data_IF_960142315384
#
_entry.id   IF_960142315384
#
_cell.length_a   1.000
_cell.length_b   1.000
_cell.length_c   1.000
_cell.angle_alpha   90.00
_cell.angle_beta   90.00
_cell.angle_gamma   90.00
#
_symmetry.space_group_name_H-M   'P 1'
#
loop_
_entity.id
_entity.type
_entity.pdbx_description
1 polymer ?
#
# COMPACT_ATOMS: atom_id res chain seq x y z
N UNK A 1 4.45 -43.61 28.87
CA UNK A 1 3.87 -41.93 28.98
C UNK A 1 5.17 -40.97 28.31
N UNK A 2 6.46 -41.54 29.04
CA UNK A 2 7.17 -40.29 28.19
C UNK A 2 7.76 -40.34 26.95
N UNK A 3 7.50 -41.24 26.23
CA UNK A 3 7.73 -41.78 24.52
C UNK A 3 6.98 -41.09 23.83
N UNK A 4 6.10 -40.81 23.95
CA UNK A 4 4.90 -40.38 23.25
C UNK A 4 4.93 -39.10 23.31
N UNK A 5 5.09 -38.37 24.11
CA UNK A 5 5.72 -36.64 24.39
C UNK A 5 6.55 -36.58 23.65
N UNK A 6 7.78 -37.22 23.58
CA UNK A 6 8.60 -36.76 22.59
C UNK A 6 8.44 -36.63 20.61
N UNK A 7 7.81 -37.93 20.65
CA UNK A 7 7.20 -38.24 19.32
C UNK A 7 6.23 -37.06 19.02
N UNK A 8 5.56 -36.37 19.54
CA UNK A 8 4.61 -35.02 19.36
C UNK A 8 5.47 -34.27 19.49
N UNK A 9 6.03 -33.56 20.17
CA UNK A 9 6.81 -32.83 19.98
C UNK A 9 7.58 -32.71 18.64
N UNK A 10 8.56 -33.88 18.30
CA UNK A 10 9.15 -33.55 17.08
C UNK A 10 8.22 -33.84 15.92
N UNK A 11 7.20 -33.95 15.75
CA UNK A 11 6.25 -33.78 14.54
C UNK A 11 6.19 -32.30 14.36
N UNK A 12 5.90 -31.85 15.20
CA UNK A 12 5.35 -30.24 15.81
C UNK A 12 6.41 -29.13 15.08
N UNK A 13 7.59 -29.55 15.42
CA UNK A 13 8.75 -29.11 14.87
C UNK A 13 8.82 -29.35 13.26
N UNK A 14 8.50 -30.37 12.88
CA UNK A 14 8.69 -30.87 11.42
C UNK A 14 7.65 -29.99 10.69
N UNK A 15 6.26 -29.84 11.04
CA UNK A 15 5.62 -29.17 10.40
C UNK A 15 5.87 -27.72 10.47
N UNK A 16 6.54 -26.68 11.04
CA UNK A 16 7.04 -25.34 11.17
C UNK A 16 8.03 -25.32 9.81
N UNK A 17 8.57 -26.38 9.57
CA UNK A 17 9.50 -25.95 8.59
C UNK A 17 9.45 -24.67 7.13
N UNK A 18 7.84 -25.42 6.67
CA UNK A 18 7.46 -24.86 5.82
C UNK A 18 7.20 -23.34 5.86
N UNK A 19 6.21 -22.60 6.67
CA UNK A 19 6.15 -21.34 6.94
C UNK A 19 7.20 -20.37 7.20
N UNK A 20 8.42 -20.41 7.35
CA UNK A 20 9.72 -20.00 7.38
C UNK A 20 10.42 -19.68 6.28
N UNK A 21 9.99 -20.15 5.04
CA UNK A 21 10.93 -19.85 4.15
C UNK A 21 10.36 -18.35 3.07
N UNK A 22 9.11 -17.94 3.92
CA UNK A 22 8.86 -16.90 3.08
C UNK A 22 9.41 -15.40 3.54
N UNK A 23 9.62 -15.86 4.97
CA UNK A 23 10.15 -14.17 5.74
C UNK A 23 11.49 -14.07 5.66
N UNK A 24 12.29 -15.33 5.70
CA UNK A 24 13.94 -14.99 5.43
C UNK A 24 14.24 -14.39 3.94
N UNK A 25 13.62 -14.34 3.21
CA UNK A 25 13.64 -14.59 1.64
C UNK A 25 13.67 -12.89 1.53
N UNK A 26 13.51 -12.00 2.33
CA UNK A 26 13.14 -10.27 1.80
C UNK A 26 14.38 -10.17 1.14
N UNK A 27 16.04 -10.25 1.79
CA UNK A 27 17.38 -9.83 1.30
C UNK A 27 18.04 -11.49 0.39
N UNK A 28 17.10 -12.48 0.11
CA UNK A 28 17.81 -13.38 -0.81
C UNK A 28 17.31 -12.95 -2.23
N UNK A 29 18.44 -13.63 -3.07
CA UNK A 29 17.96 -13.29 -4.59
C UNK A 29 17.02 -13.57 -5.13
N UNK A 30 16.20 -12.44 -6.04
CA UNK A 30 14.79 -13.26 -6.29
C UNK A 30 14.56 -14.81 -7.26
N UNK A 31 14.03 -15.37 -6.46
CA UNK A 31 13.56 -16.55 -7.23
C UNK A 31 13.63 -16.91 -8.54
N UNK A 32 14.87 -18.06 -9.21
CA UNK A 32 14.75 -18.33 -10.37
C UNK A 32 13.63 -18.50 -11.30
N UNK A 33 13.16 -16.98 -12.12
CA UNK A 33 11.73 -17.06 -12.61
C UNK A 33 12.46 -17.86 -13.40
N UNK A 34 11.10 -18.63 -14.29
CA UNK A 34 11.48 -19.26 -15.44
C UNK A 34 10.57 -17.62 -16.89
N UNK A 35 11.17 -17.92 -18.39
CA UNK A 35 10.69 -17.33 -19.00
C UNK A 35 9.26 -17.09 -19.36
N UNK A 36 8.32 -17.87 -18.90
CA UNK A 36 7.11 -17.81 -19.29
C UNK A 36 6.20 -17.07 -17.86
N UNK A 37 7.44 -17.54 -16.93
CA UNK A 37 6.90 -16.33 -15.63
C UNK A 37 7.12 -15.05 -15.79
N UNK A 38 8.17 -15.05 -16.15
CA UNK A 38 8.80 -13.52 -16.41
C UNK A 38 7.68 -12.63 -17.55
N UNK A 39 7.43 -13.52 -18.28
CA UNK A 39 6.52 -13.17 -19.37
C UNK A 39 5.30 -12.36 -18.84
N UNK A 40 4.91 -13.12 -18.11
CA UNK A 40 3.37 -13.38 -17.51
C UNK A 40 3.26 -11.78 -16.84
N UNK A 41 4.59 -11.79 -15.63
CA UNK A 41 4.67 -10.49 -14.74
C UNK A 41 5.11 -9.18 -16.09
N UNK A 42 5.66 -9.44 -16.94
CA UNK A 42 5.77 -7.92 -17.97
C UNK A 42 4.50 -7.48 -18.45
N UNK A 43 3.21 -8.80 -18.85
CA UNK A 43 2.30 -8.50 -19.72
C UNK A 43 0.88 -8.04 -19.00
N UNK A 44 1.34 -8.63 -17.17
CA UNK A 44 0.24 -7.52 -15.94
C UNK A 44 0.91 -6.47 -16.50
N UNK A 45 2.29 -6.02 -16.03
CA UNK A 45 2.71 -4.56 -15.48
C UNK A 45 2.47 -4.05 -17.03
N UNK A 46 2.70 -4.05 -18.04
CA UNK A 46 2.15 -3.29 -19.41
C UNK A 46 0.64 -3.18 -19.55
N UNK A 47 -0.36 -3.92 -19.35
CA UNK A 47 -1.50 -3.81 -18.73
C UNK A 47 -2.45 -2.51 -17.97
N UNK A 48 -1.67 -2.99 -16.76
CA UNK A 48 -1.33 -1.89 -15.58
C UNK A 48 -1.61 -0.24 -15.98
N UNK A 49 -0.03 -0.19 -16.53
CA UNK A 49 0.27 1.05 -17.47
C UNK A 49 -0.71 1.52 -18.23
N UNK A 50 -0.97 0.55 -19.28
CA UNK A 50 -2.01 0.97 -20.30
C UNK A 50 -3.45 1.79 -19.12
N UNK A 51 -3.94 0.40 -18.10
CA UNK A 51 -5.30 0.78 -17.27
C UNK A 51 -5.00 2.29 -16.55
N UNK A 52 -3.65 2.65 -16.28
CA UNK A 52 -3.64 3.91 -15.94
C UNK A 52 -3.30 4.87 -16.38
N UNK A 53 -2.87 4.70 -17.57
CA UNK A 53 -2.80 5.79 -18.90
C UNK A 53 -4.29 6.20 -19.32
N UNK A 54 -5.23 5.09 -20.05
CA UNK A 54 -6.71 5.19 -20.17
C UNK A 54 -7.38 6.18 -18.71
N UNK A 55 -7.01 6.29 -17.56
CA UNK A 55 -7.83 6.79 -16.29
C UNK A 55 -7.85 8.20 -16.45
N UNK A 56 -6.64 9.07 -17.46
CA UNK A 56 -6.66 10.81 -17.63
C UNK A 56 -5.88 11.14 -16.32
N UNK A 57 -5.92 10.25 -15.10
CA UNK A 57 -5.44 10.69 -13.63
C UNK A 57 -3.69 10.19 -13.45
N UNK A 58 -2.58 11.13 -13.01
CA UNK A 58 -1.54 11.39 -13.11
C UNK A 58 -0.92 10.29 -11.43
N UNK A 59 -1.53 10.47 -10.96
CA UNK A 59 -1.72 9.88 -9.68
C UNK A 59 -2.19 8.36 -9.12
N UNK A 60 -1.25 7.38 -8.96
CA UNK A 60 -2.39 6.11 -8.09
C UNK A 60 -1.34 5.73 -7.21
N UNK A 61 -2.14 5.24 -5.83
CA UNK A 61 -1.79 3.90 -5.13
C UNK A 61 -1.85 2.76 -5.43
N UNK A 62 -0.02 2.06 -5.60
CA UNK A 62 -0.35 0.80 -6.21
C UNK A 62 0.13 -0.09 -5.08
N UNK A 63 -0.79 -1.07 -4.66
CA UNK A 63 0.03 -1.96 -4.10
C UNK A 63 -0.49 -3.93 -4.57
N UNK A 64 0.55 -4.50 -3.98
CA UNK A 64 0.79 -5.83 -4.28
C UNK A 64 0.82 -7.02 -3.61
N UNK A 65 0.49 -8.06 -4.03
CA UNK A 65 1.06 -9.29 -3.20
C UNK A 65 2.03 -9.48 -3.11
N UNK A 66 2.53 -10.09 -2.25
CA UNK A 66 4.01 -10.08 -1.60
C UNK A 66 4.40 -11.22 -0.73
N UNK A 67 4.07 -11.09 0.44
CA UNK A 67 4.17 -12.17 1.54
C UNK A 67 2.84 -12.94 1.57
N UNK A 68 2.92 -14.12 1.99
CA UNK A 68 1.33 -14.92 2.43
C UNK A 68 1.01 -14.28 3.50
N UNK A 69 0.15 -13.61 4.10
CA UNK A 69 -0.89 -13.11 4.89
C UNK A 69 -2.37 -13.28 4.59
N UNK A 70 -2.87 -14.46 3.85
CA UNK A 70 -3.88 -15.02 3.75
C UNK A 70 -4.65 -15.30 4.98
N UNK A 71 -3.71 -16.01 6.34
CA UNK A 71 -4.28 -16.70 7.47
C UNK A 71 -4.57 -15.09 7.81
N UNK A 72 -4.68 -14.34 7.54
CA UNK A 72 -4.76 -12.71 8.91
C UNK A 72 -6.04 -11.97 7.77
N UNK A 73 -6.51 -12.68 6.36
CA UNK A 73 -7.19 -11.62 5.82
C UNK A 73 -6.69 -10.89 4.57
N UNK A 74 -5.25 -10.39 4.67
CA UNK A 74 -4.41 -9.40 3.98
C UNK A 74 -3.95 -10.26 2.84
N UNK A 75 -4.37 -9.61 1.44
CA UNK A 75 -3.96 -9.99 -0.05
C UNK A 75 -2.70 -9.44 -0.20
N UNK A 76 -2.78 -8.20 0.09
CA UNK A 76 -1.69 -6.96 -0.59
C UNK A 76 -1.00 -6.57 0.88
N UNK A 77 1.08 -7.13 0.72
CA UNK A 77 1.52 -6.93 1.53
C UNK A 77 3.14 -5.72 1.23
N UNK A 78 2.67 -4.69 0.45
CA UNK A 78 3.63 -3.56 0.05
C UNK A 78 2.83 -3.01 -0.99
N UNK A 79 2.65 -1.27 -0.73
CA UNK A 79 2.32 -0.28 -1.54
C UNK A 79 3.15 0.75 -1.91
N UNK A 80 2.85 1.45 -2.80
CA UNK A 80 3.75 2.59 -3.13
C UNK A 80 3.09 3.64 -3.78
N UNK A 81 3.45 4.58 -4.27
CA UNK A 81 2.75 5.93 -5.24
C UNK A 81 3.04 5.94 -6.73
N UNK A 82 2.45 5.09 -7.51
CA UNK A 82 3.05 5.54 -8.94
C UNK A 82 2.58 6.76 -9.33
N UNK A 83 3.38 7.31 -10.42
CA UNK A 83 3.66 8.68 -10.57
C UNK A 83 3.44 8.85 -12.16
N UNK A 84 2.24 9.54 -13.10
CA UNK A 84 2.84 10.21 -14.64
C UNK A 84 4.10 10.93 -14.46
N UNK A 85 4.45 11.45 -13.77
CA UNK A 85 5.28 12.87 -13.56
C UNK A 85 6.17 12.17 -12.89
N UNK A 86 7.00 11.18 -12.68
CA UNK A 86 8.01 10.34 -11.67
C UNK A 86 9.02 10.81 -12.59
N UNK A 87 10.42 11.50 -11.86
CA UNK A 87 11.56 11.80 -12.47
C UNK A 87 12.13 10.39 -13.38
N UNK A 88 12.17 9.80 -12.49
CA UNK A 88 12.79 8.29 -13.21
C UNK A 88 11.85 7.45 -14.33
N UNK A 89 10.80 8.24 -14.66
CA UNK A 89 9.70 7.55 -16.21
C UNK A 89 8.58 7.16 -15.19
N UNK A 90 8.02 7.63 -16.57
CA UNK A 90 6.30 7.53 -16.48
C UNK A 90 6.03 6.46 -15.77
N UNK A 91 5.07 6.56 -14.95
CA UNK A 91 4.28 5.71 -14.35
C UNK A 91 5.47 4.79 -12.97
N UNK A 92 6.72 5.46 -12.70
CA UNK A 92 7.51 4.59 -11.92
C UNK A 92 6.77 4.68 -10.05
N UNK A 93 6.96 3.51 -9.73
CA UNK A 93 6.01 3.57 -8.37
C UNK A 93 7.36 4.11 -7.71
N UNK A 94 6.86 5.33 -6.68
CA UNK A 94 8.20 5.64 -5.28
C UNK A 94 7.80 4.82 -4.30
N UNK A 95 8.78 4.46 -3.49
CA UNK A 95 8.06 3.37 -2.39
C UNK A 95 9.53 3.74 -1.69
N UNK A 96 9.15 3.07 -0.39
CA UNK A 96 10.48 2.39 0.80
C UNK A 96 10.47 1.43 0.43
N UNK A 97 11.89 0.48 0.83
CA UNK A 97 11.58 -0.65 0.14
C UNK A 97 13.31 -0.53 1.50
N UNK A 98 13.35 -1.70 1.88
CA UNK A 98 14.52 -2.03 2.79
C UNK A 98 16.03 -2.33 2.13
N UNK A 99 17.00 -2.09 1.64
CA UNK A 99 18.17 -2.03 0.87
C UNK A 99 18.65 -2.90 1.93
N UNK A 100 18.96 -4.45 1.25
CA UNK A 100 19.59 -5.48 1.94
C UNK A 100 21.26 -5.53 1.90
N UNK A 101 21.73 -4.56 0.66
CA UNK A 101 22.99 -4.59 1.08
C UNK A 101 23.78 -3.42 1.72
N UNK A 102 22.65 -2.17 1.79
CA UNK A 102 23.38 -0.81 3.07
C UNK A 102 22.60 -1.35 4.62
N UNK A 103 21.51 -2.45 4.45
CA UNK A 103 20.86 -2.60 5.66
C UNK A 103 20.28 -1.62 6.38
N UNK A 104 19.61 -0.85 5.40
CA UNK A 104 19.09 0.55 5.65
C UNK A 104 17.62 0.75 4.41
N UNK A 105 16.52 1.63 5.37
CA UNK A 105 15.19 1.81 4.80
C UNK A 105 15.46 2.62 3.90
N UNK A 106 15.03 2.79 2.43
CA UNK A 106 15.81 3.14 1.58
C UNK A 106 14.38 3.92 0.62
N UNK A 107 14.03 5.21 0.01
CA UNK A 107 12.97 5.35 -0.93
C UNK A 107 13.72 4.98 -2.10
N UNK A 108 13.21 4.25 -2.98
CA UNK A 108 13.29 3.81 -4.36
C UNK A 108 12.19 4.50 -5.05
N UNK A 109 12.73 4.97 -6.65
CA UNK A 109 11.43 4.83 -7.89
C UNK A 109 12.05 3.14 -8.55
N UNK A 110 10.55 2.87 -8.51
CA UNK A 110 10.72 1.61 -9.93
C UNK A 110 9.57 1.60 -11.08
N UNK A 111 10.47 0.99 -11.84
CA UNK A 111 9.57 0.58 -12.93
C UNK A 111 8.05 -0.18 -12.59
N UNK A 112 6.75 0.06 -13.18
CA UNK A 112 5.95 -1.17 -12.59
C UNK A 112 6.29 -2.75 -13.15
N UNK A 113 7.32 -2.93 -14.21
CA UNK A 113 7.68 -4.03 -14.15
C UNK A 113 8.47 -4.75 -13.15
N UNK A 114 9.36 -3.77 -12.33
CA UNK A 114 10.20 -3.91 -10.88
C UNK A 114 9.25 -4.60 -9.93
N UNK A 115 8.29 -3.50 -10.14
CA UNK A 115 7.18 -3.32 -8.90
C UNK A 115 6.40 -4.89 -9.27
N UNK A 116 5.98 -5.14 -10.42
CA UNK A 116 5.22 -6.39 -9.96
C UNK A 116 6.09 -7.75 -9.90
N UNK A 117 6.91 -7.33 -10.43
CA UNK A 117 7.90 -8.74 -10.23
C UNK A 117 8.58 -8.99 -8.68
N UNK A 118 8.29 -7.96 -7.97
CA UNK A 118 8.16 -8.37 -6.01
C UNK A 118 6.94 -8.77 -5.61
N UNK A 119 6.31 -9.60 -6.86
CA UNK A 119 5.53 -10.62 -6.09
C UNK A 119 6.14 -11.94 -5.76
N UNK A 120 5.24 -12.61 -4.74
CA UNK A 120 6.29 -13.77 -4.15
C UNK A 120 5.50 -15.02 -5.18
N UNK A 121 4.76 -14.89 -5.32
CA UNK A 121 3.89 -16.25 -6.36
C UNK A 121 4.15 -15.55 -8.27
N UNK A 122 5.16 -16.42 -8.94
CA UNK A 122 5.44 -15.75 -10.12
C UNK A 122 4.46 -16.30 -10.92
N UNK A 123 3.24 -16.97 -10.57
CA UNK A 123 2.38 -17.87 -11.43
C UNK A 123 0.81 -16.85 -10.87
N UNK A 124 0.92 -16.86 -9.59
CA UNK A 124 -0.36 -16.32 -9.28
C UNK A 124 -0.29 -14.59 -8.28
N UNK A 125 -1.02 -13.40 -8.70
CA UNK A 125 -0.41 -12.44 -8.16
C UNK A 125 -1.85 -11.40 -8.41
N UNK A 126 -1.95 -10.46 -7.27
CA UNK A 126 -2.78 -9.16 -6.83
C UNK A 126 -2.40 -7.60 -6.73
N UNK A 127 -2.76 -7.14 -7.66
CA UNK A 127 -2.38 -5.68 -7.52
C UNK A 127 -3.87 -4.95 -7.15
N UNK A 128 -4.03 -4.06 -6.13
CA UNK A 128 -4.54 -3.17 -6.37
C UNK A 128 -4.12 -1.80 -6.60
N UNK A 129 -5.27 -0.79 -7.38
CA UNK A 129 -4.84 0.63 -8.26
C UNK A 129 -6.12 1.14 -7.55
N UNK A 130 -5.31 2.60 -6.54
CA UNK A 130 -6.52 3.24 -6.05
C UNK A 130 -6.35 4.49 -7.11
N UNK A 131 -6.71 4.61 -7.91
CA UNK A 131 -6.46 6.00 -9.05
C UNK A 131 -6.98 7.53 -8.07
N UNK A 132 -6.67 8.66 -7.89
CA UNK A 132 -6.68 9.47 -7.60
C UNK A 132 -7.57 10.20 -8.13
N UNK A 133 -8.62 10.92 -8.10
CA UNK A 133 -9.34 11.59 -8.93
C UNK A 133 -8.39 13.10 -9.28
N UNK A 134 -8.18 13.84 -9.93
CA UNK A 134 -8.14 15.01 -10.80
C UNK A 134 -8.85 15.75 -10.87
N UNK A 135 -8.62 17.51 -11.28
CA UNK A 135 -9.84 18.63 -11.30
C UNK A 135 -9.83 18.04 -12.99
N UNK A 136 -11.24 17.91 -13.18
CA UNK A 136 -11.98 18.22 -14.42
C UNK A 136 -10.98 19.45 -14.84
N UNK A 137 -10.88 18.86 -16.55
CA UNK A 137 -10.89 20.47 -17.63
C UNK A 137 -11.86 21.48 -17.23
N UNK A 138 -11.91 22.61 -16.60
CA UNK A 138 -12.76 23.27 -17.21
C UNK A 138 -13.15 23.52 -18.05
N UNK A 139 -14.95 22.82 -19.03
CA UNK A 139 -14.92 23.29 -19.85
C UNK A 139 -15.19 24.59 -20.08
N UNK A 140 -14.59 25.52 -20.84
CA UNK A 140 -14.55 26.62 -20.92
C UNK A 140 -16.09 27.28 -21.29
N UNK A 141 -16.77 27.83 -19.94
CA UNK A 141 -18.50 28.30 -19.92
C UNK A 141 -18.15 29.65 -20.79
N UNK A 142 -18.93 29.09 -22.18
CA UNK A 142 -19.31 30.45 -22.72
C UNK A 142 -19.41 31.42 -22.11
N UNK A 143 -19.13 32.37 -22.31
CA UNK A 143 -19.93 33.35 -21.94
C UNK A 143 -20.97 33.86 -22.43
N UNK A 144 -21.88 33.75 -22.39
CA UNK A 144 -23.17 34.52 -22.76
C UNK A 144 -23.53 35.61 -22.24
N UNK A 145 -24.59 36.43 -23.14
CA UNK A 145 -24.40 37.72 -22.56
C UNK A 145 -25.43 37.82 -21.51
N UNK A 146 -24.94 38.66 -20.36
CA UNK A 146 -25.92 38.88 -19.05
C UNK A 146 -27.66 39.08 -19.40
N UNK A 147 -28.43 38.39 -18.64
CA UNK A 147 -29.42 38.73 -17.86
C UNK A 147 -29.48 38.55 -16.79
N UNK A 148 -30.22 39.05 -15.84
CA UNK A 148 -31.05 38.97 -14.68
C UNK A 148 -30.34 38.45 -13.59
N UNK A 149 -30.21 39.25 -12.45
CA UNK A 149 -29.92 39.12 -11.14
C UNK A 149 -31.20 38.23 -10.17
N UNK A 150 -31.00 37.07 -9.81
CA UNK A 150 -31.36 36.25 -9.11
C UNK A 150 -30.85 36.58 -7.67
N UNK A 151 -31.17 36.38 -6.45
CA UNK A 151 -30.90 36.73 -5.05
C UNK A 151 -30.16 35.00 -5.20
N UNK A 152 -28.70 34.79 -4.80
CA UNK A 152 -28.77 33.53 -3.97
C UNK A 152 -28.81 32.76 -2.91
N UNK A 153 -29.39 32.14 -2.73
CA UNK A 153 -29.33 31.39 -1.59
C UNK A 153 -28.16 30.74 -0.73
N UNK A 154 -27.63 31.07 -0.05
CA UNK A 154 -26.44 31.20 1.00
C UNK A 154 -26.02 30.01 1.44
N UNK A 155 -24.77 29.56 0.43
CA UNK A 155 -23.88 28.25 0.72
C UNK A 155 -24.13 28.21 2.43
N UNK A 156 -24.80 27.47 2.90
CA UNK A 156 -24.63 26.64 4.30
C UNK A 156 -23.10 26.45 4.84
N UNK A 157 -22.28 27.08 5.81
CA UNK A 157 -20.51 27.12 5.71
C UNK A 157 -20.24 26.55 6.77
N UNK A 158 -20.97 24.79 6.47
CA UNK A 158 -20.66 23.58 7.76
C UNK A 158 -19.90 22.48 7.23
N UNK A 159 -19.79 21.99 5.77
CA UNK A 159 -19.39 21.12 5.03
C UNK A 159 -17.86 21.53 4.73
N UNK A 160 -17.23 22.00 4.67
CA UNK A 160 -15.60 21.93 3.91
C UNK A 160 -15.50 20.63 3.20
N UNK A 161 -16.07 20.82 1.74
CA UNK A 161 -15.85 19.94 0.78
C UNK A 161 -14.81 19.58 0.39
N UNK A 162 -14.01 18.69 0.94
CA UNK A 162 -13.11 18.03 0.48
C UNK A 162 -12.12 18.22 -0.98
N UNK A 163 -11.66 19.07 -1.38
CA UNK A 163 -11.20 18.96 -2.92
C UNK A 163 -9.63 18.22 -3.24
N UNK A 164 -10.93 16.91 -3.74
CA UNK A 164 -10.48 15.44 -3.64
C UNK A 164 -8.84 15.81 -4.87
N UNK A 165 -9.03 16.59 -5.93
CA UNK A 165 -7.76 17.01 -6.71
C UNK A 165 -6.62 17.75 -6.24
N UNK A 166 -7.17 18.52 -5.06
CA UNK A 166 -6.21 19.37 -4.83
C UNK A 166 -5.28 18.45 -3.67
N UNK A 167 -5.65 17.56 -3.02
CA UNK A 167 -5.18 16.66 -2.04
C UNK A 167 -4.44 15.86 -3.24
N UNK A 168 -4.59 15.32 -4.35
CA UNK A 168 -3.96 14.50 -5.39
C UNK A 168 -3.10 14.90 -5.76
N UNK A 169 -2.95 16.48 -6.10
CA UNK A 169 -1.96 17.76 -6.54
C UNK A 169 -1.38 17.45 -5.38
N UNK A 170 -1.36 18.02 -3.69
CA UNK A 170 -0.33 17.98 -2.90
C UNK A 170 0.31 17.00 -2.37
N UNK A 171 -0.27 15.40 -2.74
CA UNK A 171 0.24 14.03 -2.36
C UNK A 171 1.82 14.01 -3.52
N UNK A 172 1.20 14.69 -4.82
CA UNK A 172 2.41 14.15 -5.55
C UNK A 172 3.51 15.05 -5.36
N UNK A 173 3.34 16.34 -5.12
CA UNK A 173 3.91 17.73 -4.22
C UNK A 173 4.81 17.44 -3.54
N UNK A 174 4.57 16.77 -2.26
CA UNK A 174 5.14 16.10 -1.36
C UNK A 174 5.78 15.12 -1.43
N UNK A 175 5.59 13.65 -2.31
CA UNK A 175 6.20 12.36 -2.64
C UNK A 175 7.44 13.06 -3.29
N UNK A 176 7.36 13.88 -4.39
CA UNK A 176 8.48 14.38 -5.27
C UNK A 176 9.18 15.33 -4.46
N UNK A 177 8.71 16.46 -3.32
CA UNK A 177 10.14 16.91 -3.01
C UNK A 177 10.68 16.19 -1.69
N UNK A 178 11.99 16.30 -2.45
CA UNK A 178 12.89 15.13 -1.60
C UNK A 178 12.82 15.43 0.00
N UNK A 179 13.11 16.53 0.57
CA UNK A 179 13.51 16.87 1.55
C UNK A 179 12.17 16.26 2.34
N UNK A 180 10.73 16.12 2.22
CA UNK A 180 9.73 15.70 2.60
C UNK A 180 9.98 14.34 2.92
N UNK A 181 10.07 13.66 1.28
CA UNK A 181 9.78 12.59 1.39
C UNK A 181 11.17 11.89 2.56
N UNK A 182 12.08 12.24 2.38
CA UNK A 182 13.31 12.10 3.25
C UNK A 182 12.73 12.09 4.67
N UNK A 183 12.86 13.37 5.17
CA UNK A 183 12.35 13.56 6.29
C UNK A 183 10.93 12.79 7.14
N UNK A 184 10.63 11.88 6.39
CA UNK A 184 9.26 11.00 6.79
C UNK A 184 10.02 9.63 6.72
N UNK A 185 11.38 9.51 6.17
CA UNK A 185 11.87 8.31 6.54
C UNK A 185 12.37 7.88 7.35
N UNK A 186 11.91 6.80 8.30
CA UNK A 186 12.29 6.14 9.24
C UNK A 186 14.08 5.60 9.06
N UNK A 187 15.07 5.78 10.33
CA UNK A 187 16.37 5.12 9.96
C UNK A 187 16.53 3.81 10.33
N UNK A 188 15.01 3.19 11.14
CA UNK A 188 15.41 1.70 11.12
C UNK A 188 14.24 1.07 10.83
N UNK A 189 14.01 -0.34 10.21
CA UNK A 189 12.89 -0.68 9.51
C UNK A 189 12.47 -2.27 10.32
N UNK A 190 11.68 -2.63 10.00
CA UNK A 190 11.23 -3.56 10.94
C UNK A 190 9.17 -3.43 10.03
N UNK A 191 8.96 -5.56 9.38
CA UNK A 191 7.71 -5.54 8.69
C UNK A 191 6.44 -5.26 9.38
N UNK A 192 6.50 -5.31 10.71
CA UNK A 192 5.57 -5.63 11.68
C UNK A 192 5.75 -4.02 12.03
N UNK A 193 6.72 -3.02 11.81
CA UNK A 193 6.22 -1.70 12.90
C UNK A 193 4.78 -1.45 13.12
N UNK A 194 5.14 -0.59 14.36
CA UNK A 194 3.43 -0.23 15.24
C UNK A 194 3.12 0.83 13.95
N UNK A 195 1.59 0.79 13.74
CA UNK A 195 1.33 2.09 12.73
C UNK A 195 1.73 3.46 13.07
N UNK A 196 1.66 3.70 14.61
CA UNK A 196 1.69 4.94 15.37
C UNK A 196 3.50 5.32 16.06
N UNK A 197 4.05 4.24 15.75
CA UNK A 197 5.70 4.40 16.29
C UNK A 197 6.57 5.44 15.25
N UNK A 198 7.41 6.30 15.80
CA UNK A 198 8.81 6.43 15.43
C UNK A 198 9.73 5.45 15.37
N UNK A 199 10.03 4.82 16.38
CA UNK A 199 11.06 4.03 16.31
C UNK A 199 11.68 2.95 15.14
N UNK A 200 10.72 2.25 14.68
CA UNK A 200 10.76 1.64 13.24
C UNK A 200 9.69 2.60 12.06
N UNK A 201 9.73 1.78 11.18
CA UNK A 201 8.75 2.13 9.64
C UNK A 201 8.86 0.66 9.02
N UNK A 202 7.64 0.25 8.56
CA UNK A 202 7.56 -0.59 7.13
C UNK A 202 7.36 0.57 5.99
N UNK A 203 6.99 -0.63 5.18
CA UNK A 203 6.93 0.50 3.28
C UNK A 203 6.12 0.97 3.70
N UNK A 204 4.41 0.67 4.06
CA UNK A 204 3.42 0.71 3.92
C UNK A 204 2.93 2.62 5.18
N UNK A 205 3.62 1.99 6.25
CA UNK A 205 4.20 2.94 6.95
C UNK A 205 4.51 4.94 6.67
N UNK A 206 5.29 4.81 5.92
CA UNK A 206 6.04 6.05 5.02
C UNK A 206 4.77 6.47 4.18
N UNK A 207 4.09 5.86 3.17
CA UNK A 207 3.05 6.00 2.51
C UNK A 207 1.57 6.87 3.38
N UNK A 208 1.35 5.97 4.53
CA UNK A 208 0.06 6.47 5.01
C UNK A 208 0.77 7.65 5.48
N UNK A 209 2.13 8.39 6.40
CA UNK A 209 2.35 9.24 6.80
C UNK A 209 2.52 10.88 5.59
N UNK A 210 2.71 10.37 4.45
CA UNK A 210 2.45 10.96 3.26
C UNK A 210 1.02 11.46 3.28
N UNK A 211 0.56 10.52 3.29
CA UNK A 211 -0.73 10.78 3.01
C UNK A 211 -1.84 11.59 3.83
N UNK A 212 -0.88 11.70 5.27
CA UNK A 212 -1.80 12.74 6.18
C UNK A 212 -1.77 14.12 5.80
N UNK A 213 -0.43 14.26 5.30
CA UNK A 213 -0.06 15.71 5.34
C UNK A 213 -0.96 16.01 3.84
N UNK A 214 -0.95 14.90 3.11
CA UNK A 214 -1.83 15.24 1.73
C UNK A 214 -3.16 15.76 2.42
N UNK A 215 -3.84 14.93 2.91
CA UNK A 215 -5.41 15.03 3.45
C UNK A 215 -5.18 16.65 4.70
N UNK A 216 -4.31 17.24 4.88
CA UNK A 216 -4.57 18.24 5.62
C UNK A 216 -5.29 19.49 4.31
N UNK A 217 -6.21 20.46 4.98
CA UNK A 217 -7.54 21.51 4.41
C UNK A 217 -6.07 22.62 4.34
N UNK A 218 -5.62 23.16 5.11
CA UNK A 218 -4.46 23.72 5.47
C UNK A 218 -3.26 23.13 5.75
N UNK A 219 -2.39 23.67 5.09
CA UNK A 219 -0.84 22.92 4.84
C UNK A 219 0.07 23.15 6.18
N UNK A 220 -0.39 22.81 7.02
CA UNK A 220 1.28 22.19 7.95
C UNK A 220 2.08 22.29 6.89
N UNK A 221 3.40 23.24 6.60
CA UNK A 221 4.29 23.16 5.88
C UNK A 221 5.09 21.82 6.41
N UNK A 222 5.47 20.97 5.37
CA UNK A 222 6.09 19.75 6.48
C UNK A 222 7.49 20.25 7.10
N UNK A 223 7.87 21.36 6.40
CA UNK A 223 9.17 22.19 6.97
C UNK A 223 9.41 22.70 8.01
N UNK A 224 8.25 23.12 8.63
CA UNK A 224 8.29 24.11 9.64
C UNK A 224 7.80 22.83 10.69
N UNK A 225 7.96 21.48 11.44
CA UNK A 225 7.44 20.50 11.90
C UNK A 225 9.04 20.04 12.74
N UNK A 226 9.30 19.97 13.89
CA UNK A 226 10.19 19.40 14.43
C UNK A 226 10.10 18.32 14.44
N UNK A 227 9.37 17.28 13.74
CA UNK A 227 9.68 15.88 13.99
C UNK A 227 8.28 16.02 12.88
N UNK A 228 8.85 15.19 11.25
CA UNK A 228 7.87 15.13 10.39
C UNK A 228 6.64 13.90 10.96
N UNK A 229 7.48 13.03 11.38
CA UNK A 229 6.88 11.68 11.21
C UNK A 229 5.95 11.72 12.65
N UNK A 230 6.67 12.47 13.85
CA UNK A 230 5.48 12.48 14.47
C UNK A 230 4.08 13.42 14.54
N UNK A 231 4.18 14.33 13.77
CA UNK A 231 3.08 14.94 13.36
C UNK A 231 2.61 14.21 12.43
N UNK A 232 3.05 13.58 11.33
CA UNK A 232 2.05 12.75 10.48
C UNK A 232 1.09 11.79 11.09
N UNK A 233 1.91 10.74 12.56
CA UNK A 233 1.15 10.19 13.36
C UNK A 233 0.11 10.55 13.73
N UNK A 234 1.00 11.69 14.80
CA UNK A 234 -0.39 12.62 15.18
C UNK A 234 -1.34 12.83 13.93
N UNK A 235 -1.79 13.56 12.82
CA UNK A 235 -2.47 13.84 12.01
C UNK A 235 -3.13 12.15 11.62
N UNK A 236 -2.64 11.55 11.29
CA UNK A 236 -3.07 9.97 10.80
C UNK A 236 -4.43 9.86 12.05
N UNK A 237 -4.06 9.75 13.59
CA UNK A 237 -4.68 9.47 14.41
C UNK A 237 -6.34 10.79 14.35
N UNK A 238 -5.62 11.73 14.05
CA UNK A 238 -6.57 12.97 13.86
C UNK A 238 -8.15 12.25 12.83
N UNK A 239 -7.41 11.77 12.02
CA UNK A 239 -8.09 11.67 10.93
C UNK A 239 -8.22 10.44 10.66
N UNK A 240 -8.54 9.98 12.06
CA UNK A 240 -9.62 8.45 12.26
C UNK A 240 -8.51 7.41 11.75
N UNK A 241 -7.27 6.93 11.13
CA UNK A 241 -6.44 6.37 10.30
C UNK A 241 -6.82 5.01 11.31
N UNK A 242 -6.74 4.06 10.87
CA UNK A 242 -7.54 2.47 11.58
C UNK A 242 -6.47 1.71 10.96
N UNK A 243 -5.40 1.20 11.72
CA UNK A 243 -4.44 0.01 11.05
C UNK A 243 -4.66 -1.33 11.20
N UNK A 244 -4.10 -2.39 10.41
CA UNK A 244 -4.84 -3.50 10.22
C UNK A 244 -3.86 -4.06 11.79
N UNK A 245 -4.93 -5.07 12.04
CA UNK A 245 -5.10 -5.66 13.22
C UNK A 245 -4.26 -7.02 13.03
N UNK A 246 -3.56 -7.57 13.85
CA UNK A 246 -2.82 -9.11 13.22
C UNK A 246 -2.94 -9.39 14.91
N UNK A 247 -3.86 -10.43 15.18
CA UNK A 247 -3.80 -11.55 16.13
C UNK A 247 -2.97 -12.57 15.89
N UNK A 248 -2.43 -12.72 16.83
CA UNK A 248 -1.46 -13.79 16.95
C UNK A 248 -2.14 -14.82 17.83
N UNK A 249 -2.27 -15.92 16.73
CA UNK A 249 -3.60 -17.13 18.04
C UNK A 249 -2.86 -17.89 18.94
N UNK A 250 -1.22 -17.54 19.55
CA UNK A 250 -0.77 -17.95 21.45
C UNK A 250 0.26 -17.26 21.26
N UNK A 251 0.54 -16.51 22.25
CA UNK A 251 1.67 -16.02 23.51
C UNK A 251 2.96 -16.20 23.02
N UNK A 252 3.16 -18.01 22.95
CA UNK A 252 4.29 -18.37 22.27
C UNK A 252 5.10 -17.69 20.88
N UNK A 253 4.00 -17.21 19.98
CA UNK A 253 4.27 -16.81 18.92
C UNK A 253 4.80 -15.26 19.05
N UNK A 254 4.26 -14.59 20.07
CA UNK A 254 4.52 -13.01 20.29
C UNK A 254 6.11 -13.03 20.97
N UNK A 255 5.97 -14.18 21.69
CA UNK A 255 7.29 -14.41 22.19
C UNK A 255 8.77 -15.26 21.45
N UNK A 256 8.18 -15.66 20.39
CA UNK A 256 9.37 -16.20 19.55
C UNK A 256 9.37 -15.06 18.06
N UNK A 257 8.61 -14.07 18.08
CA UNK A 257 8.47 -13.06 17.34
C UNK A 257 9.74 -12.18 17.22
N UNK A 258 9.91 -12.03 18.20
CA UNK A 258 11.44 -11.10 17.98
C UNK A 258 12.88 -11.82 17.93
N UNK A 259 12.15 -12.76 17.43
CA UNK A 259 13.87 -14.22 17.45
C UNK A 259 13.28 -14.03 15.60
N UNK A 260 12.94 -13.82 14.75
CA UNK A 260 12.39 -14.11 13.37
C UNK A 260 12.97 -12.49 12.75
N UNK A 261 13.94 -12.49 12.00
CA UNK A 261 14.66 -11.47 11.16
C UNK A 261 13.69 -10.64 10.29
N UNK A 262 13.48 -9.36 10.92
CA UNK A 262 12.53 -8.55 9.99
C UNK A 262 11.57 -7.55 10.75
N UNK A 263 11.22 -8.68 11.89
CA UNK A 263 10.22 -8.57 13.10
C UNK A 263 10.76 -7.70 14.22
N UNK A 264 10.29 -6.72 14.93
CA UNK A 264 10.41 -6.21 16.15
C UNK A 264 8.99 -6.10 16.63
N UNK A 265 9.27 -6.17 18.60
CA UNK A 265 8.05 -6.03 19.24
C UNK A 265 8.28 -5.02 20.20
N UNK A 266 9.57 -4.35 19.93
CA UNK A 266 10.01 -3.15 20.87
C UNK A 266 9.25 -1.91 20.77
N UNK A 267 8.34 -1.79 19.66
CA UNK A 267 6.96 -0.40 19.31
C UNK A 267 6.04 -0.82 19.63
N UNK A 268 5.83 -2.13 19.77
CA UNK A 268 4.47 -2.15 20.07
C UNK A 268 3.81 -2.14 21.36
N UNK A 269 3.01 -1.27 21.94
CA UNK A 269 2.42 -0.92 22.74
C UNK A 269 2.23 -2.24 23.99
N UNK A 270 2.38 -2.18 25.37
CA UNK A 270 2.33 -3.48 25.98
C UNK A 270 0.76 -3.93 26.34
N UNK A 271 0.00 -2.93 26.37
CA UNK A 271 -1.23 -3.82 26.02
C UNK A 271 -1.84 -4.02 24.68
N UNK A 272 -1.38 -3.96 23.80
CA UNK A 272 -1.40 -4.74 21.91
C UNK A 272 -0.73 -6.20 22.79
N UNK A 273 0.62 -6.30 23.14
CA UNK A 273 0.94 -7.07 23.22
C UNK A 273 0.75 -8.35 24.02
N UNK A 274 0.13 -7.80 25.06
CA UNK A 274 -0.60 -8.79 25.82
C UNK A 274 -2.02 -9.30 25.66
N UNK A 275 -2.51 -8.26 24.69
CA UNK A 275 -3.84 -9.07 24.07
C UNK A 275 -3.33 -9.82 22.47
N UNK A 276 -2.15 -10.57 22.71
CA UNK A 276 -1.74 -10.95 21.21
C UNK A 276 -1.72 -10.34 19.97
N UNK A 277 -1.59 -9.06 19.75
CA UNK A 277 -2.15 -8.26 18.94
C UNK A 277 -1.16 -7.18 18.19
N UNK A 278 -0.61 -6.87 17.22
CA UNK A 278 -0.16 -5.96 16.84
C UNK A 278 -1.14 -5.00 15.68
N UNK A 279 -0.66 -3.77 15.45
CA UNK A 279 -1.51 -2.95 15.27
C UNK A 279 -0.41 -2.65 13.79
N UNK A 280 -0.42 -2.65 12.63
CA UNK A 280 0.48 -2.38 11.10
C UNK A 280 -0.10 -1.87 10.38
N UNK A 281 0.45 -0.83 9.55
CA UNK A 281 -0.05 -0.04 8.37
C UNK A 281 0.00 -1.08 7.06
N UNK A 282 -1.09 -1.36 6.77
CA UNK A 282 -1.02 -2.62 5.13
C UNK A 282 -1.76 -2.02 4.57
N UNK A 283 -1.60 -2.50 3.37
CA UNK A 283 -2.41 -1.80 1.75
C UNK A 283 -3.87 -1.39 2.07
N UNK A 284 -4.33 -2.68 2.92
CA UNK A 284 -5.96 -2.33 2.75
C UNK A 284 -6.46 -1.39 3.67
N UNK A 285 -5.82 -1.27 5.26
CA UNK A 285 -5.78 0.22 5.77
C UNK A 285 -5.75 1.45 5.13
N UNK A 286 -4.95 1.70 4.01
CA UNK A 286 -4.57 2.79 3.81
C UNK A 286 -5.90 2.75 2.50
N UNK A 287 -6.14 1.81 1.75
CA UNK A 287 -6.98 1.45 0.51
C UNK A 287 -8.10 2.10 2.06
N UNK A 288 -8.67 1.99 2.46
CA UNK A 288 -10.06 2.17 3.78
C UNK A 288 -9.67 3.56 3.85
N UNK A 289 -9.02 3.90 4.23
CA UNK A 289 -8.30 5.11 4.70
C UNK A 289 -8.87 6.65 3.85
N UNK A 290 -7.92 6.09 2.79
CA UNK A 290 -8.13 7.12 1.18
C UNK A 290 -9.07 7.23 0.59
N UNK A 291 -10.49 5.54 0.47
CA UNK A 291 -11.17 5.56 -0.01
C UNK A 291 -12.42 6.21 0.39
N UNK A 292 -12.22 6.71 2.07
CA UNK A 292 -13.04 7.63 3.07
C UNK A 292 -12.87 8.38 3.10
N UNK A 293 -11.61 9.40 2.90
CA UNK A 293 -11.08 11.01 2.92
C UNK A 293 -11.38 11.30 1.70
N UNK A 294 -11.50 10.56 0.48
CA UNK A 294 -11.60 11.26 -1.00
C UNK A 294 -12.36 10.98 -1.86
N UNK A 295 -13.23 11.31 -1.86
CA UNK A 295 -14.39 10.89 -3.13
C UNK A 295 -13.80 11.02 -4.39
N UNK A 296 -14.25 10.84 -5.23
CA UNK A 296 -14.18 9.79 -6.60
C UNK A 296 -12.89 9.22 -6.66
N UNK A 297 -11.90 7.87 -6.07
CA UNK A 297 -11.09 7.31 -5.72
C UNK A 297 -11.57 6.18 -6.44
N UNK A 298 -10.87 6.15 -7.58
CA UNK A 298 -11.26 4.96 -8.32
C UNK A 298 -10.66 3.63 -8.10
N UNK A 299 -11.37 2.06 -7.99
CA UNK A 299 -10.58 1.02 -7.21
C UNK A 299 -10.29 0.25 -8.22
N UNK A 300 -9.19 -0.25 -8.87
CA UNK A 300 -9.33 -1.19 -9.48
C UNK A 300 -8.30 -2.77 -9.12
N UNK A 301 -8.91 -3.44 -9.50
CA UNK A 301 -8.11 -4.79 -8.77
C UNK A 301 -7.53 -5.71 -10.11
N UNK A 302 -6.68 -5.93 -10.33
CA UNK A 302 -5.80 -6.84 -11.43
C UNK A 302 -5.28 -8.13 -10.31
N UNK A 303 -5.99 -9.36 -11.17
CA UNK A 303 -5.82 -10.67 -10.48
C UNK A 303 -5.06 -11.39 -11.71
N UNK A 304 -3.90 -12.32 -11.51
CA UNK A 304 -2.91 -12.64 -12.61
C UNK A 304 -3.36 -14.47 -12.12
N UNK A 305 -3.69 -15.73 -13.01
CA UNK A 305 -3.01 -16.45 -12.52
C UNK A 305 -1.84 -17.07 -13.26
N UNK A 306 -1.70 -17.95 -13.96
CA UNK A 306 -0.88 -19.19 -14.72
C UNK A 306 -1.45 -19.03 -16.16
N UNK A 307 -2.70 -18.71 -15.99
CA UNK A 307 -3.39 -18.86 -17.81
C UNK A 307 -4.48 -17.39 -18.34
N UNK A 308 -4.83 -16.96 -17.31
CA UNK A 308 -5.33 -15.37 -17.48
C UNK A 308 -4.85 -14.11 -16.70
N UNK A 309 -5.07 -13.22 -16.92
CA UNK A 309 -4.94 -11.95 -15.82
C UNK A 309 -6.84 -11.42 -15.85
N UNK A 310 -7.75 -10.81 -15.25
CA UNK A 310 -8.78 -10.23 -14.76
C UNK A 310 -8.72 -8.84 -14.71
N UNK A 311 -9.05 -8.17 -14.83
CA UNK A 311 -9.07 -6.55 -14.40
C UNK A 311 -10.91 -6.15 -14.09
N UNK A 312 -10.93 -6.01 -12.55
CA UNK A 312 -11.76 -5.00 -11.95
C UNK A 312 -11.62 -3.79 -11.89
N UNK A 313 -13.04 -2.77 -12.15
CA UNK A 313 -13.34 -1.86 -12.23
C UNK A 313 -14.05 -1.06 -11.10
N UNK A 314 -13.83 -0.74 -9.71
CA UNK A 314 -15.22 -0.47 -8.72
C UNK A 314 -16.11 -1.69 -8.73
N UNK A 315 -16.02 -2.86 -8.58
CA UNK A 315 -16.24 -3.87 -7.86
C UNK A 315 -16.28 -5.06 -6.67
N UNK A 316 -16.97 -5.85 -6.88
CA UNK A 316 -16.43 -6.64 -5.40
C UNK A 316 -14.97 -7.08 -5.13
N UNK A 317 -14.04 -7.42 -4.30
CA UNK A 317 -12.97 -8.06 -4.52
C UNK A 317 -13.14 -8.82 -5.62
N UNK A 318 -11.64 -9.02 -6.20
CA UNK A 318 -11.11 -10.41 -7.16
C UNK A 318 -11.17 -11.73 -5.50
N UNK A 319 -11.15 -12.79 -5.93
CA UNK A 319 -11.04 -13.88 -5.38
C UNK A 319 -9.55 -14.16 -6.01
N UNK A 320 -9.25 -15.90 -5.38
CA UNK A 320 -7.94 -16.01 -5.03
C UNK A 320 -7.53 -16.92 -6.72
N UNK A 321 -8.59 -17.72 -7.48
CA UNK A 321 -8.81 -17.83 -8.76
C UNK A 321 -9.40 -16.88 -9.55
N UNK A 322 -8.64 -15.58 -9.39
CA UNK A 322 -9.36 -14.88 -10.43
C UNK A 322 -10.62 -14.41 -11.42
N UNK A 323 -11.27 -15.31 -10.40
CA UNK A 323 -12.99 -15.13 -11.42
C UNK A 323 -13.63 -14.18 -11.57
N UNK A 324 -13.69 -14.01 -12.99
CA UNK A 324 -14.39 -12.83 -14.29
C UNK A 324 -15.78 -12.70 -13.93
N UNK A 325 -15.67 -11.56 -13.75
CA UNK A 325 -17.40 -11.32 -13.31
C UNK A 325 -17.76 -10.46 -14.57
N UNK A 326 -19.17 -10.17 -15.27
CA UNK A 326 -19.72 -9.42 -16.40
C UNK A 326 -19.29 -7.85 -16.15
N UNK A 327 -18.47 -7.63 -17.15
CA UNK A 327 -18.08 -6.18 -17.22
C UNK A 327 -16.48 -6.42 -16.54
N UNK A 328 -15.70 -7.40 -16.29
CA UNK A 328 -14.69 -7.42 -16.41
C UNK A 328 -13.69 -7.56 -17.84
N UNK A 329 -12.52 -7.05 -17.50
CA UNK A 329 -11.30 -7.19 -18.73
C UNK A 329 -10.51 -8.50 -18.45
N UNK A 330 -10.58 -9.17 -19.15
CA UNK A 330 -9.71 -10.35 -19.37
C UNK A 330 -9.45 -10.89 -20.32
N UNK A 331 -7.54 -11.28 -19.92
CA UNK A 331 -6.65 -11.25 -21.29
C UNK A 331 -6.03 -12.87 -20.30
N UNK A 332 -6.10 -13.88 -21.92
CA UNK A 332 -5.65 -15.23 -21.37
C UNK A 332 -3.95 -14.82 -21.91
N UNK A 333 -3.32 -15.62 -21.14
CA UNK A 333 -2.16 -15.98 -21.42
C UNK A 333 -1.83 -17.02 -21.97
N UNK A 334 -0.89 -17.02 -22.89
CA UNK A 334 -0.40 -18.83 -23.78
C UNK A 334 0.57 -19.16 -22.97
#
# INVERSE_FOLDING_TARGET
>A
MASQFLTLALTLLMGLGSAQAGVLRHCEASANRTAAQQDRLLRMSALVRERLEATGSGVAIVARSGLNLSWWGQRYSHAGLSLQSNPAGPWFVRQLYYDCAAKEPRIFDEGLAGFVSGMADPDRGHLLLLVLPVAEPQKAQSVGPTSDLQPTSHPNPGASVVNAAAVTERLKRLALHSPTALGLLGSRYTANAHAFSTLFQNCNQWLAELLAFALQPQGLSPEQAPSLRVNAQALLRAQGYEPTRFTLGHPLITWFAGRIPWLSLDDHPPEDLAQNRLRVSMPESIATHVMAHLPGVRRIEVCMTAVHIVLRDNGPTLDDDCTALAGDQVVLLD
#
